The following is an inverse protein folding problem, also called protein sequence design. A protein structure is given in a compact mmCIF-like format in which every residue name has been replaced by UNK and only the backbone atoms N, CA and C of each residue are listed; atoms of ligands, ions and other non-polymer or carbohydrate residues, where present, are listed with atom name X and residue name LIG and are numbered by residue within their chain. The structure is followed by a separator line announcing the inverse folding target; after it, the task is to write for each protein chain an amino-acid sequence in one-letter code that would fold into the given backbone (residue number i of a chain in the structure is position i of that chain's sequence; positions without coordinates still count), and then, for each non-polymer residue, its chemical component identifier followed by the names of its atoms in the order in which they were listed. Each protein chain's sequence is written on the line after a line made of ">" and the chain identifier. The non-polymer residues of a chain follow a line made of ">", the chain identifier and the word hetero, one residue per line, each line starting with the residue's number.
data_IF_542273903370
#
_entry.id   IF_542273903370
#
_cell.length_a   1.000
_cell.length_b   1.000
_cell.length_c   1.000
_cell.angle_alpha   90.00
_cell.angle_beta   90.00
_cell.angle_gamma   90.00
#
_symmetry.space_group_name_H-M   'P 1'
#
loop_
_entity.id
_entity.type
_entity.pdbx_description
1 polymer ?
#
# COMPACT_ATOMS: atom_id res chain seq x y z
N UNK A 1 -18.36 -7.36 22.26
CA UNK A 1 -17.94 -6.11 22.11
C UNK A 1 -16.10 -5.64 22.79
N UNK A 2 -15.49 -6.91 23.43
CA UNK A 2 -13.91 -6.76 23.19
C UNK A 2 -13.17 -6.69 22.24
N UNK A 3 -13.53 -7.58 20.71
CA UNK A 3 -13.04 -7.68 19.70
C UNK A 3 -12.98 -6.45 18.87
N UNK A 4 -14.27 -5.62 18.99
CA UNK A 4 -14.75 -4.21 18.16
C UNK A 4 -13.45 -3.43 18.70
N UNK A 5 -13.14 -3.16 19.83
CA UNK A 5 -12.52 -1.95 20.50
C UNK A 5 -10.95 -2.30 20.09
N UNK A 6 -10.74 -3.79 20.04
CA UNK A 6 -9.10 -4.35 19.91
C UNK A 6 -9.20 -3.89 18.12
N UNK A 7 -9.95 -3.96 17.28
CA UNK A 7 -9.95 -3.77 15.91
C UNK A 7 -9.86 -2.31 15.80
N UNK A 8 -10.57 -1.53 16.48
CA UNK A 8 -10.62 0.25 16.28
C UNK A 8 -9.26 0.74 16.67
N UNK A 9 -8.71 -0.22 17.95
CA UNK A 9 -7.58 0.35 18.50
C UNK A 9 -6.38 0.16 17.13
N UNK A 10 -6.18 -1.43 16.52
CA UNK A 10 -5.55 -1.33 15.63
C UNK A 10 -5.69 -0.85 14.50
N UNK A 11 -6.52 -0.53 14.19
CA UNK A 11 -6.69 0.79 13.14
C UNK A 11 -6.24 1.76 13.39
N UNK A 12 -6.70 2.48 14.26
CA UNK A 12 -6.04 3.78 14.79
C UNK A 12 -4.60 3.72 14.69
N UNK A 13 -4.05 2.35 15.31
CA UNK A 13 -2.76 2.67 15.36
C UNK A 13 -2.04 2.48 13.85
N UNK A 14 -2.97 1.82 13.09
CA UNK A 14 -2.26 1.90 11.40
C UNK A 14 -2.00 3.56 10.96
N UNK A 15 -3.33 4.09 11.34
CA UNK A 15 -3.60 5.22 10.76
C UNK A 15 -2.68 6.44 11.32
N UNK A 16 -2.01 6.14 12.76
CA UNK A 16 -1.31 7.04 13.49
C UNK A 16 0.18 6.64 12.65
N UNK A 17 0.47 5.91 12.61
CA UNK A 17 1.77 4.80 11.73
C UNK A 17 2.29 5.61 10.37
N UNK A 18 1.20 5.56 9.94
CA UNK A 18 0.90 6.31 8.19
C UNK A 18 0.81 7.89 8.35
N UNK A 19 -0.01 8.55 9.45
CA UNK A 19 -0.17 9.55 9.46
C UNK A 19 1.33 10.27 10.08
N UNK A 20 2.07 9.96 11.22
CA UNK A 20 3.22 10.34 11.74
C UNK A 20 4.26 10.99 10.07
N UNK A 21 4.67 9.89 9.45
CA UNK A 21 5.38 10.16 8.37
C UNK A 21 5.12 11.14 7.34
N UNK A 22 3.94 11.64 7.43
CA UNK A 22 2.97 12.55 6.19
C UNK A 22 3.04 14.19 6.53
N UNK A 23 3.01 14.04 8.40
CA UNK A 23 2.98 15.60 8.67
C UNK A 23 4.31 15.58 9.47
N UNK A 24 5.45 15.22 9.67
CA UNK A 24 6.91 14.88 9.81
C UNK A 24 8.01 15.22 8.56
N UNK A 25 7.88 14.70 7.55
CA UNK A 25 8.33 14.48 6.42
C UNK A 25 7.58 15.56 5.64
N UNK A 26 8.12 16.90 5.17
CA UNK A 26 7.98 18.00 3.97
C UNK A 26 9.00 17.62 3.13
N UNK A 27 8.66 16.51 2.33
CA UNK A 27 9.44 16.16 1.41
C UNK A 27 8.74 15.63 -0.07
N UNK A 28 9.03 15.05 -1.35
CA UNK A 28 8.23 14.95 -2.08
C UNK A 28 8.15 13.49 -1.58
N UNK A 29 7.01 12.21 -1.58
CA UNK A 29 6.96 10.88 -1.14
C UNK A 29 7.39 10.44 -2.76
N UNK A 30 8.80 10.42 -3.20
CA UNK A 30 9.05 9.88 -4.74
C UNK A 30 9.52 8.71 -4.14
N UNK A 31 9.71 7.63 -5.40
CA UNK A 31 10.11 6.57 -5.37
C UNK A 31 11.34 6.10 -4.65
N UNK A 32 11.40 4.97 -3.89
CA UNK A 32 12.67 4.52 -3.52
C UNK A 32 13.94 4.58 -4.90
N UNK A 33 13.50 4.52 -5.99
CA UNK A 33 14.18 4.69 -7.31
C UNK A 33 14.93 5.55 -7.38
N UNK A 34 13.95 6.56 -7.40
CA UNK A 34 14.93 8.34 -7.44
C UNK A 34 15.78 8.11 -6.64
N UNK A 35 15.45 8.40 -5.19
CA UNK A 35 16.10 8.34 -4.16
C UNK A 35 17.60 7.46 -4.35
N UNK A 36 17.70 6.53 -4.77
CA UNK A 36 18.35 5.62 -4.73
C UNK A 36 18.95 6.22 -6.20
N UNK A 37 19.24 6.59 -6.96
CA UNK A 37 19.66 7.32 -7.94
C UNK A 37 20.52 8.56 -8.24
N UNK A 38 19.44 9.59 -7.11
CA UNK A 38 20.28 10.81 -6.47
C UNK A 38 21.60 10.79 -5.90
N UNK A 39 21.08 9.12 -4.62
CA UNK A 39 22.28 8.84 -4.10
C UNK A 39 23.31 8.19 -4.90
N UNK A 40 23.72 7.11 -5.78
CA UNK A 40 24.13 7.06 -6.48
C UNK A 40 24.74 7.88 -7.17
N UNK A 41 24.29 8.78 -8.02
CA UNK A 41 24.83 10.00 -8.70
C UNK A 41 26.23 11.08 -7.41
N UNK A 42 25.84 10.95 -6.60
CA UNK A 42 26.30 12.01 -5.63
C UNK A 42 27.75 11.07 -5.00
N UNK A 43 27.71 9.88 -5.29
CA UNK A 43 28.63 9.22 -4.76
C UNK A 43 29.72 8.69 -6.11
N UNK A 44 29.10 8.67 -7.01
CA UNK A 44 30.02 8.40 -8.48
C UNK A 44 29.62 9.06 -9.41
N UNK A 45 30.02 10.15 -9.90
CA UNK A 45 29.19 11.10 -10.70
C UNK A 45 29.63 10.39 -12.03
N UNK A 46 30.62 9.22 -12.31
CA UNK A 46 30.50 8.16 -13.54
C UNK A 46 29.87 7.20 -13.53
N UNK A 47 29.11 6.69 -12.43
CA UNK A 47 28.44 5.79 -12.74
C UNK A 47 27.32 5.26 -13.59
N UNK A 48 27.81 4.30 -14.56
CA UNK A 48 26.63 4.19 -15.90
C UNK A 48 25.99 2.86 -14.99
N UNK A 49 24.61 2.93 -15.27
CA UNK A 49 23.67 2.22 -15.46
C UNK A 49 23.57 1.34 -15.84
N UNK A 50 23.86 -0.04 -14.95
CA UNK A 50 23.97 -1.52 -15.76
C UNK A 50 22.74 -1.80 -16.38
N UNK A 51 21.72 -1.14 -16.00
CA UNK A 51 20.20 -1.56 -16.50
C UNK A 51 19.68 -0.23 -16.61
N UNK A 52 19.69 -0.13 -18.20
CA UNK A 52 18.84 0.92 -18.39
C UNK A 52 17.46 0.94 -18.69
N UNK A 53 16.63 1.53 -18.48
CA UNK A 53 14.27 1.01 -18.16
C UNK A 53 14.39 1.40 -19.85
N UNK A 54 14.42 -0.02 -20.16
CA UNK A 54 13.61 -0.45 -21.65
C UNK A 54 12.07 1.09 -22.45
N UNK A 55 11.33 1.14 -20.47
CA UNK A 55 10.45 2.10 -21.07
C UNK A 55 10.34 3.18 -19.74
N UNK A 56 10.96 4.36 -20.22
CA UNK A 56 11.25 5.81 -19.45
C UNK A 56 9.99 6.45 -19.49
N UNK A 57 8.19 6.14 -18.79
CA UNK A 57 7.49 7.14 -18.81
C UNK A 57 7.34 8.51 -18.72
N UNK A 58 7.39 8.97 -19.59
CA UNK A 58 7.89 10.50 -19.74
C UNK A 58 7.38 11.03 -18.89
N UNK A 59 6.63 11.05 -17.71
CA UNK A 59 6.02 11.81 -17.33
C UNK A 59 5.35 10.75 -15.72
N UNK A 60 5.89 11.44 -14.13
CA UNK A 60 6.24 10.59 -13.16
C UNK A 60 4.20 10.36 -12.70
N UNK A 61 3.94 11.29 -13.13
CA UNK A 61 2.42 10.99 -13.20
C UNK A 61 1.56 9.63 -13.64
N UNK A 62 2.55 8.98 -14.63
CA UNK A 62 2.20 7.93 -15.10
C UNK A 62 2.19 6.65 -14.15
N UNK A 63 3.89 6.90 -13.79
CA UNK A 63 3.80 6.15 -12.99
C UNK A 63 3.50 5.52 -11.57
N UNK A 64 2.83 6.87 -10.88
CA UNK A 64 2.10 7.24 -9.46
C UNK A 64 0.73 6.52 -10.16
N UNK A 65 -0.10 6.85 -11.51
CA UNK A 65 -1.10 6.38 -11.32
C UNK A 65 -1.28 4.80 -11.89
N UNK A 66 -0.12 4.11 -12.17
CA UNK A 66 0.44 2.64 -12.26
C UNK A 66 0.38 2.10 -11.17
N UNK A 67 0.94 2.45 -10.19
CA UNK A 67 1.19 1.94 -8.88
C UNK A 67 -0.38 2.30 -8.26
N UNK A 68 -0.66 3.22 -8.27
CA UNK A 68 -2.11 3.46 -7.48
C UNK A 68 -2.91 2.59 -8.23
N UNK A 69 -2.99 2.17 -9.36
CA UNK A 69 -4.12 1.24 -9.92
C UNK A 69 -3.75 -0.44 -9.97
N UNK A 70 -2.50 -0.95 -9.23
CA UNK A 70 -1.65 -1.70 -8.64
C UNK A 70 -2.42 -2.16 -7.14
N UNK A 71 -2.35 -0.89 -6.27
CA UNK A 71 -2.66 -0.41 -5.09
C UNK A 71 -3.76 -0.59 -4.84
N UNK A 72 -5.11 -0.23 -5.69
CA UNK A 72 -6.57 -0.43 -6.06
C UNK A 72 -6.74 -2.13 -6.48
N UNK A 73 -6.29 -2.77 -7.18
CA UNK A 73 -6.38 -3.99 -7.49
C UNK A 73 -6.26 -5.15 -6.11
N UNK A 74 -5.38 -5.04 -5.47
CA UNK A 74 -4.75 -5.89 -4.66
C UNK A 74 -5.57 -5.61 -3.56
N UNK A 75 -5.58 -4.09 -2.93
CA UNK A 75 -6.70 -3.93 -2.09
C UNK A 75 -8.13 -4.81 -1.92
N UNK A 76 -8.45 -4.66 -3.52
CA UNK A 76 -9.96 -4.76 -3.78
C UNK A 76 -9.61 -6.70 -3.41
N UNK A 77 -8.78 -7.21 -3.99
CA UNK A 77 -9.14 -8.93 -4.03
C UNK A 77 -8.60 -9.10 -2.44
N UNK A 78 -8.24 -7.96 -1.84
CA UNK A 78 -7.92 -8.13 -0.06
C UNK A 78 -9.46 -7.98 0.50
N UNK A 79 -10.24 -7.14 -0.13
CA UNK A 79 -11.27 -6.68 0.77
C UNK A 79 -12.57 -7.69 0.25
N UNK A 80 -12.32 -8.29 -1.12
CA UNK A 80 -13.14 -9.36 -1.61
C UNK A 80 -13.28 -10.60 -0.68
N UNK A 81 -11.86 -10.89 -0.41
CA UNK A 81 -11.55 -12.16 0.38
C UNK A 81 -12.44 -12.23 1.91
N UNK A 82 -11.72 -11.10 2.77
CA UNK A 82 -12.12 -10.61 3.99
C UNK A 82 -13.77 -11.14 3.83
N UNK A 83 -14.33 -10.19 3.07
CA UNK A 83 -15.70 -10.39 2.37
C UNK A 83 -16.76 -11.29 2.50
N UNK A 84 -15.77 -12.13 1.38
CA UNK A 84 -16.31 -13.16 1.27
C UNK A 84 -16.67 -14.20 2.56
N UNK A 85 -15.41 -14.65 3.22
CA UNK A 85 -14.49 -15.00 4.64
C UNK A 85 -16.02 -14.83 5.65
N UNK A 86 -16.71 -13.50 5.94
CA UNK A 86 -17.28 -12.60 6.66
C UNK A 86 -18.50 -13.24 6.37
N UNK A 87 -18.77 -13.84 5.07
CA UNK A 87 -20.43 -13.97 5.00
C UNK A 87 -20.68 -15.79 4.62
N UNK A 88 -19.77 -16.54 4.94
CA UNK A 88 -19.78 -17.50 5.01
C UNK A 88 -19.62 -17.97 6.51
N UNK A 89 -19.34 -17.74 7.41
CA UNK A 89 -19.68 -17.44 8.62
C UNK A 89 -21.16 -17.15 9.23
N UNK A 90 -21.83 -15.80 8.21
CA UNK A 90 -22.74 -15.77 8.73
C UNK A 90 -24.25 -17.10 8.06
N UNK A 91 -23.88 -17.55 7.35
CA UNK A 91 -24.59 -18.90 6.79
C UNK A 91 -24.64 -19.78 7.65
N UNK A 92 -23.34 -20.42 8.40
CA UNK A 92 -23.48 -21.56 9.42
C UNK A 92 -23.98 -21.25 10.38
N UNK A 93 -24.16 -20.04 10.88
CA UNK A 93 -24.79 -19.21 12.29
C UNK A 93 -26.30 -19.14 12.30
N UNK A 94 -26.68 -19.06 10.68
CA UNK A 94 -28.19 -18.97 10.65
C UNK A 94 -28.60 -20.53 10.50
N UNK A 95 -28.32 -21.19 10.06
CA UNK A 95 -28.21 -22.92 9.81
C UNK A 95 -28.78 -23.69 11.04
N UNK A 96 -27.49 -23.23 12.25
CA UNK A 96 -27.32 -23.55 13.07
C UNK A 96 -28.25 -23.10 14.15
N UNK A 97 -29.12 -22.37 13.96
CA UNK A 97 -30.53 -21.36 15.04
C UNK A 97 -31.90 -22.31 14.02
N UNK A 98 -31.67 -22.37 12.99
CA UNK A 98 -33.22 -22.72 12.66
C UNK A 98 -32.95 -24.90 12.40
N UNK A 99 -32.61 -25.43 13.32
CA UNK A 99 -32.85 -27.05 13.69
C UNK A 99 -33.06 -27.36 15.30
#
# INVERSE_FOLDING_TARGET
>A
MKSIMKNILLIVLVVVLVAIPLFMVKGEFTGADSQATDAIMSIEPNYKPWFNSIYTPSSGEVESFLFALQAAMGSGIVCFYLGYKKGQHKKSHEEAYHD
#
